data_IF_486549583892
#
_entry.id   IF_486549583892
#
_cell.length_a   1.000
_cell.length_b   1.000
_cell.length_c   1.000
_cell.angle_alpha   90.00
_cell.angle_beta   90.00
_cell.angle_gamma   90.00
#
_symmetry.space_group_name_H-M   'P 1'
#
loop_
_entity.id
_entity.type
_entity.pdbx_description
1 polymer ?
#
# COMPACT_ATOMS: atom_id res chain seq x y z
N UNK A 1 -8.78 2.89 -9.80
CA UNK A 1 -7.38 2.46 -8.87
C UNK A 1 -7.87 2.24 -7.44
N UNK A 2 -7.54 1.26 -6.97
CA UNK A 2 -7.73 0.42 -5.36
C UNK A 2 -6.42 0.91 -4.56
N UNK A 3 -6.76 1.63 -3.56
CA UNK A 3 -5.35 1.51 -2.33
C UNK A 3 -5.94 1.24 -1.43
N UNK A 4 -5.13 1.07 0.26
CA UNK A 4 -5.41 0.23 1.69
C UNK A 4 -5.55 1.16 2.86
N UNK A 5 -6.54 0.95 3.34
CA UNK A 5 -5.93 1.97 5.07
C UNK A 5 -4.55 1.70 5.11
N UNK A 6 -3.76 0.89 5.25
CA UNK A 6 -2.62 0.99 5.71
C UNK A 6 -1.79 2.12 4.23
N UNK A 7 -1.80 1.74 3.20
CA UNK A 7 -0.94 3.00 2.21
C UNK A 7 -1.37 4.37 2.63
N UNK A 8 -2.87 4.46 3.07
CA UNK A 8 -3.25 6.00 3.35
C UNK A 8 -2.83 6.21 4.74
N UNK A 9 -2.45 5.25 5.90
CA UNK A 9 -1.62 5.49 7.37
C UNK A 9 0.02 5.99 6.69
N UNK A 10 0.47 5.40 6.27
CA UNK A 10 1.77 5.42 5.45
C UNK A 10 1.97 6.61 4.91
N UNK A 11 1.11 6.98 4.11
CA UNK A 11 0.75 8.28 2.99
C UNK A 11 0.98 9.25 3.85
N UNK A 12 0.12 9.63 4.98
CA UNK A 12 0.39 10.99 6.01
C UNK A 12 1.86 10.51 7.10
N UNK A 13 2.02 9.78 7.47
CA UNK A 13 3.29 9.68 8.27
C UNK A 13 4.38 9.78 7.70
N UNK A 14 4.68 9.51 5.95
CA UNK A 14 5.60 9.84 5.11
C UNK A 14 5.68 11.29 5.07
N UNK A 15 4.38 12.26 4.72
CA UNK A 15 4.39 13.67 5.17
C UNK A 15 4.69 14.39 6.29
N UNK A 16 4.28 13.94 7.34
CA UNK A 16 4.38 14.05 8.48
C UNK A 16 6.06 14.17 8.98
N UNK A 17 6.91 13.25 8.37
CA UNK A 17 8.51 12.78 8.67
C UNK A 17 8.65 13.72 7.88
N UNK A 18 8.50 14.55 6.70
CA UNK A 18 9.12 15.79 6.23
C UNK A 18 8.58 17.29 7.09
N UNK A 19 7.43 16.67 7.65
CA UNK A 19 7.11 18.31 8.47
C UNK A 19 6.36 19.08 7.38
N UNK A 20 5.47 18.29 6.89
CA UNK A 20 4.63 18.96 5.52
C UNK A 20 3.12 18.65 6.05
N UNK A 21 2.66 19.47 6.66
CA UNK A 21 1.15 18.81 7.55
C UNK A 21 0.20 19.43 6.51
N UNK A 22 0.56 20.31 5.56
CA UNK A 22 -0.28 20.99 4.56
C UNK A 22 -0.49 19.85 3.41
N UNK A 23 0.79 19.22 2.92
CA UNK A 23 0.78 17.66 2.23
C UNK A 23 0.22 16.82 2.57
N UNK A 24 -0.04 16.60 3.86
CA UNK A 24 -0.60 15.21 4.09
C UNK A 24 -2.03 15.61 4.73
N UNK A 25 -2.95 16.54 4.59
CA UNK A 25 -4.05 16.83 4.51
C UNK A 25 -4.36 16.71 3.03
N UNK A 26 -3.93 17.83 2.01
CA UNK A 26 -3.92 17.78 0.49
C UNK A 26 -3.97 15.72 0.51
N UNK A 27 -3.10 14.96 0.57
CA UNK A 27 -3.67 14.05 0.22
C UNK A 27 -4.44 12.85 0.65
N UNK A 28 -4.85 13.37 1.68
CA UNK A 28 -6.16 12.65 2.64
C UNK A 28 -7.53 13.17 1.85
N UNK A 29 -7.48 14.66 1.42
CA UNK A 29 -8.45 15.08 0.67
C UNK A 29 -8.03 14.67 -1.06
N UNK A 30 -7.43 14.38 -1.34
CA UNK A 30 -7.33 14.08 -2.69
C UNK A 30 -7.75 12.33 -2.89
N UNK A 31 -7.48 11.68 -1.81
CA UNK A 31 -8.20 10.20 -1.24
C UNK A 31 -9.75 10.13 -1.45
N UNK A 32 -9.61 11.59 -1.02
CA UNK A 32 -11.66 11.83 -0.73
C UNK A 32 -12.58 12.23 -2.03
N UNK A 33 -11.95 13.24 -2.80
CA UNK A 33 -12.60 14.05 -3.37
C UNK A 33 -12.79 13.16 -4.85
N UNK A 34 -12.73 12.06 -4.74
CA UNK A 34 -12.65 11.39 -6.13
C UNK A 34 -13.23 10.11 -5.84
N UNK A 35 -14.23 9.51 -4.94
CA UNK A 35 -14.34 7.64 -4.94
C UNK A 35 -14.73 7.30 -6.00
N UNK A 36 -15.02 7.72 -6.89
CA UNK A 36 -15.43 7.02 -8.17
C UNK A 36 -14.37 6.57 -9.04
N UNK A 37 -13.01 7.11 -8.89
CA UNK A 37 -11.81 7.05 -9.16
C UNK A 37 -10.53 6.70 -8.41
N UNK A 38 -10.43 6.44 -7.31
CA UNK A 38 -9.85 5.72 -6.30
C UNK A 38 -10.42 5.28 -5.11
N UNK A 39 -10.39 4.14 -4.77
CA UNK A 39 -10.86 3.43 -3.54
C UNK A 39 -10.17 2.91 -2.74
N UNK A 40 -10.57 3.37 -1.36
CA UNK A 40 -9.73 2.78 -0.09
C UNK A 40 -10.35 1.87 0.23
N UNK A 41 -9.68 0.53 0.95
CA UNK A 41 -10.41 -0.28 1.04
C UNK A 41 -9.80 -0.76 2.50
N UNK A 42 -10.70 -1.31 3.52
CA UNK A 42 -10.12 -1.65 4.89
C UNK A 42 -9.42 -3.23 4.35
N UNK A 43 -7.91 -3.49 4.86
CA UNK A 43 -7.18 -4.94 4.81
C UNK A 43 -7.93 -5.79 5.77
N UNK A 44 -8.79 -7.05 5.12
CA UNK A 44 -9.35 -7.71 6.39
C UNK A 44 -8.56 -8.06 7.22
N UNK A 45 -8.86 -8.38 8.66
CA UNK A 45 -8.00 -9.18 9.69
C UNK A 45 -7.43 -10.66 9.04
N UNK A 46 -8.00 -11.53 8.22
CA UNK A 46 -7.34 -12.71 7.54
C UNK A 46 -6.23 -12.29 6.68
N UNK A 47 -6.28 -11.51 6.24
CA UNK A 47 -5.41 -10.89 5.14
C UNK A 47 -4.20 -10.34 5.27
N UNK A 48 -4.41 -9.69 6.66
CA UNK A 48 -3.12 -9.12 7.66
C UNK A 48 -2.20 -10.26 8.15
N UNK A 49 -3.50 -11.01 8.24
CA UNK A 49 -2.80 -12.06 9.32
C UNK A 49 -2.07 -13.01 8.44
N UNK A 50 -2.26 -13.21 7.16
CA UNK A 50 -1.27 -13.82 5.90
C UNK A 50 -0.32 -12.91 5.80
N UNK A 51 -0.08 -11.62 5.95
CA UNK A 51 0.80 -10.76 5.34
C UNK A 51 1.82 -10.41 6.35
N UNK A 52 1.64 -10.95 7.90
CA UNK A 52 1.94 -11.04 9.08
C UNK A 52 2.89 -12.35 9.07
N UNK A 53 2.62 -13.75 8.80
CA UNK A 53 2.87 -14.89 8.13
C UNK A 53 4.32 -14.98 7.07
N UNK A 54 3.71 -14.06 5.79
CA UNK A 54 4.43 -13.90 5.15
C UNK A 54 5.97 -13.07 5.26
N UNK A 55 6.03 -12.09 6.18
CA UNK A 55 6.74 -11.26 6.28
C UNK A 55 7.92 -12.24 7.48
N UNK A 56 7.41 -12.98 8.81
CA UNK A 56 7.78 -13.67 9.58
C UNK A 56 9.06 -15.03 8.49
N UNK A 57 8.43 -15.36 7.12
CA UNK A 57 9.49 -16.11 6.00
C UNK A 57 10.08 -15.02 5.11
N UNK A 58 9.91 -13.87 5.05
CA UNK A 58 11.11 -13.67 3.63
C UNK A 58 11.82 -12.47 4.64
N UNK A 59 12.99 -12.68 4.97
CA UNK A 59 14.27 -12.10 5.44
C UNK A 59 15.50 -11.69 4.10
N UNK A 60 15.02 -12.22 3.22
CA UNK A 60 15.57 -12.13 1.80
C UNK A 60 15.96 -10.43 1.49
N UNK A 61 15.04 -9.58 2.19
CA UNK A 61 14.92 -8.41 1.35
C UNK A 61 14.08 -7.35 2.85
N UNK A 62 14.84 -6.62 2.84
CA UNK A 62 14.04 -5.43 3.94
C UNK A 62 12.53 -5.08 3.34
N UNK A 63 11.36 -6.30 3.70
CA UNK A 63 10.09 -5.76 3.31
C UNK A 63 9.30 -5.13 4.63
N UNK A 64 8.42 -3.84 4.39
CA UNK A 64 7.32 -3.07 4.89
C UNK A 64 6.27 -3.79 5.42
N UNK A 65 5.81 -3.31 6.84
CA UNK A 65 4.93 -4.09 6.93
C UNK A 65 3.01 -3.58 5.58
N UNK A 66 3.69 -2.44 5.34
CA UNK A 66 2.27 -2.36 3.94
C UNK A 66 2.69 -2.52 2.88
N UNK A 67 4.04 -2.83 2.66
CA UNK A 67 4.21 -3.60 1.51
C UNK A 67 3.90 -4.92 1.59
N UNK A 68 3.77 -6.15 2.49
CA UNK A 68 3.62 -7.49 2.89
C UNK A 68 1.64 -7.26 2.87
N UNK A 69 1.27 -6.18 3.03
CA UNK A 69 -0.70 -6.08 3.18
C UNK A 69 -1.02 -6.05 2.04
N UNK A 70 -0.03 -5.36 1.26
CA UNK A 70 -0.61 -5.03 -0.39
C UNK A 70 -0.48 -5.73 -1.14
N UNK A 71 0.55 -6.76 -0.69
CA UNK A 71 1.09 -8.06 -1.92
C UNK A 71 -0.43 -9.19 -1.34
N UNK A 72 -0.40 -9.37 0.28
CA UNK A 72 -1.53 -9.98 0.34
C UNK A 72 -2.96 -9.86 -0.25
N UNK A 73 -3.09 -8.45 -0.12
CA UNK A 73 -4.65 -7.48 -0.80
C UNK A 73 -4.47 -7.90 -2.12
N UNK A 74 -3.63 -7.77 -2.40
CA UNK A 74 -3.67 -7.98 -4.32
C UNK A 74 -4.04 -8.81 -4.26
N UNK A 75 -3.09 -9.67 -4.22
CA UNK A 75 -3.03 -11.63 -4.25
C UNK A 75 -4.83 -12.16 -3.96
N UNK A 76 -5.14 -12.06 -3.10
CA UNK A 76 -6.63 -12.03 -2.29
C UNK A 76 -7.39 -11.11 -3.29
N UNK A 77 -7.08 -10.14 -4.03
CA UNK A 77 -8.38 -9.39 -5.26
C UNK A 77 -7.58 -9.92 -6.45
N UNK A 78 -7.06 -10.32 -7.00
CA UNK A 78 -6.59 -10.73 -8.26
C UNK A 78 -6.09 -9.95 -9.32
N UNK A 79 -5.45 -8.84 -8.24
CA UNK A 79 -4.56 -7.40 -8.81
C UNK A 79 -3.20 -7.70 -9.26
N UNK A 80 -2.69 -7.60 -10.42
CA UNK A 80 -1.25 -7.76 -10.79
C UNK A 80 -0.41 -6.41 -10.87
N UNK A 81 -1.23 -5.37 -11.29
CA UNK A 81 -0.85 -4.11 -11.51
C UNK A 81 -0.34 -3.22 -9.93
N UNK A 82 0.43 -3.13 -10.02
CA UNK A 82 0.78 -1.41 -8.70
C UNK A 82 1.87 -0.58 -9.35
N UNK A 83 0.97 0.80 -8.76
CA UNK A 83 1.55 1.79 -9.04
C UNK A 83 2.45 1.90 -7.95
N UNK A 84 3.69 1.36 -7.69
CA UNK A 84 5.19 1.71 -7.25
C UNK A 84 6.29 1.71 -7.59
N UNK A 85 6.99 2.22 -7.25
CA UNK A 85 8.37 3.15 -7.55
C UNK A 85 9.89 2.71 -6.87
N UNK A 86 9.97 1.22 -5.82
CA UNK A 86 10.87 1.12 -5.28
C UNK A 86 11.43 -0.51 -5.43
N UNK A 87 10.55 -1.12 -6.88
CA UNK A 87 11.03 -2.20 -6.80
C UNK A 87 10.96 -3.33 -5.99
N UNK A 88 9.98 -3.56 -4.63
CA UNK A 88 9.42 -3.80 -4.06
C UNK A 88 8.52 -4.78 -4.47
N UNK A 89 7.46 -4.47 -5.23
CA UNK A 89 6.59 -5.06 -5.69
C UNK A 89 6.59 -5.52 -6.85
N UNK A 90 7.65 -5.29 -7.91
CA UNK A 90 8.16 -6.40 -8.82
C UNK A 90 9.35 -7.41 -8.55
N UNK A 91 9.46 -6.98 -6.85
CA UNK A 91 10.49 -8.66 -6.15
C UNK A 91 9.27 -9.36 -6.01
N UNK A 92 8.15 -9.08 -5.36
CA UNK A 92 7.00 -9.38 -4.74
C UNK A 92 6.85 -10.50 -5.98
N UNK A 93 6.67 -10.41 -7.24
CA UNK A 93 5.98 -10.55 -8.47
C UNK A 93 4.78 -9.91 -8.98
N UNK A 94 4.83 -8.93 -8.98
CA UNK A 94 3.99 -7.82 -9.29
C UNK A 94 4.12 -7.02 -10.14
N UNK A 95 3.55 -6.41 -11.39
CA UNK A 95 4.06 -5.23 -12.37
C UNK A 95 3.60 -4.09 -11.69
N UNK A 96 4.47 -3.50 -11.63
CA UNK A 96 4.76 -2.42 -11.89
C UNK A 96 4.58 -1.37 -12.65
N UNK A 97 3.61 -0.57 -12.60
CA UNK A 97 3.60 0.76 -13.48
C UNK A 97 4.31 2.23 -13.17
N UNK A 98 4.91 2.23 -13.84
CA UNK A 98 5.65 3.83 -13.93
C UNK A 98 4.76 4.53 -14.33
N UNK A 99 3.82 6.43 -13.78
CA UNK A 99 3.65 6.72 -14.47
C UNK A 99 4.58 7.88 -15.43
#
# INVERSE_FOLDING_TARGET
MITTNHIRGEGWTWFRRKRWHGKAVDFLDALTAAPSHVRVDFVPVGIEDEAISWLRQHDEREYSFVDATSFAFMRAKGIEEALAFDGDFAAAGFVELRP
#
